data_IF_406266399213
#
_entry.id   IF_406266399213
#
_cell.length_a   1.000
_cell.length_b   1.000
_cell.length_c   1.000
_cell.angle_alpha   90.00
_cell.angle_beta   90.00
_cell.angle_gamma   90.00
#
_symmetry.space_group_name_H-M   'P 1'
#
loop_
_entity.id
_entity.type
_entity.pdbx_description
1 polymer ?
#
# COMPACT_ATOMS: atom_id res chain seq x y z
N UNK A 1 -4.33 -1.92 6.56
CA UNK A 1 -3.06 -1.05 7.13
C UNK A 1 -4.55 0.51 6.64
N UNK A 2 -4.92 1.00 5.87
CA UNK A 2 -5.82 1.91 5.56
C UNK A 2 -6.28 2.38 6.88
N UNK A 3 -7.14 1.38 7.24
CA UNK A 3 -8.13 2.49 8.31
C UNK A 3 -7.23 3.62 9.88
N UNK A 4 -6.08 2.56 9.89
CA UNK A 4 -5.28 3.48 10.83
C UNK A 4 -4.05 4.69 10.05
N UNK A 5 -4.34 5.25 9.13
CA UNK A 5 -3.73 6.00 8.31
C UNK A 5 -4.64 7.31 8.79
N UNK A 6 -6.13 7.34 9.04
CA UNK A 6 -6.75 8.51 9.55
C UNK A 6 -6.73 8.95 10.87
N UNK A 7 -5.85 8.22 11.54
CA UNK A 7 -5.82 8.26 13.06
C UNK A 7 -4.49 8.87 13.66
N UNK A 8 -4.81 10.18 13.90
CA UNK A 8 -3.09 10.78 14.91
C UNK A 8 -2.61 9.78 15.37
N UNK A 9 -0.75 9.54 14.93
CA UNK A 9 -0.12 8.90 15.58
C UNK A 9 0.20 8.85 17.08
N UNK A 10 -0.15 9.95 17.73
CA UNK A 10 -0.38 10.01 19.15
C UNK A 10 -1.37 9.67 19.59
N UNK A 11 -2.47 9.37 19.12
CA UNK A 11 -3.51 8.30 19.69
C UNK A 11 -3.06 7.18 20.06
N UNK A 12 -2.39 6.92 18.60
CA UNK A 12 -2.30 5.27 18.66
C UNK A 12 -0.85 4.90 19.56
N UNK A 13 0.04 6.00 20.13
CA UNK A 13 0.88 5.85 20.78
C UNK A 13 0.18 6.20 22.27
N UNK A 14 -0.56 7.03 22.87
CA UNK A 14 -0.86 6.75 23.86
C UNK A 14 -1.92 5.25 24.25
N UNK A 15 -2.74 4.98 23.44
CA UNK A 15 -3.04 3.49 23.30
C UNK A 15 -2.84 2.40 23.71
N UNK A 16 -1.11 2.42 23.09
CA UNK A 16 0.01 1.15 23.01
C UNK A 16 0.38 1.39 24.76
N UNK A 17 -0.04 3.01 25.26
CA UNK A 17 0.70 3.45 26.68
C UNK A 17 0.13 2.89 27.83
N UNK A 18 -1.26 3.78 27.53
CA UNK A 18 -2.11 2.98 28.64
C UNK A 18 -3.21 1.97 28.40
N UNK A 19 -3.25 1.60 27.10
CA UNK A 19 -4.46 -0.08 26.70
C UNK A 19 -3.24 -1.03 27.58
N UNK A 20 -4.68 -1.59 28.06
CA UNK A 20 -4.78 -3.26 28.16
C UNK A 20 -4.07 -3.99 27.05
N UNK A 21 -3.45 -5.42 27.40
CA UNK A 21 -2.61 -6.25 26.47
C UNK A 21 -3.34 -6.85 25.87
N UNK A 22 -4.03 -6.50 24.92
CA UNK A 22 -4.85 -7.30 24.16
C UNK A 22 -4.09 -7.62 22.57
N UNK A 23 -4.59 -8.92 22.26
CA UNK A 23 -4.13 -9.47 21.38
C UNK A 23 -3.95 -8.46 19.85
N UNK A 24 -4.18 -7.24 19.51
CA UNK A 24 -3.73 -6.70 18.73
C UNK A 24 -2.40 -5.40 18.86
N UNK A 25 -2.04 -5.26 19.92
CA UNK A 25 -1.01 -4.28 20.14
C UNK A 25 -0.08 -4.51 19.88
N UNK A 26 0.58 -6.26 19.17
CA UNK A 26 1.75 -6.12 18.56
C UNK A 26 1.24 -5.47 17.27
N UNK A 27 0.23 -5.60 16.25
CA UNK A 27 0.03 -4.82 14.79
C UNK A 27 -0.11 -3.45 15.19
N UNK A 28 -0.39 -2.37 16.33
CA UNK A 28 -0.40 -1.09 16.37
C UNK A 28 1.26 -1.13 16.33
N UNK A 29 2.03 -1.51 17.19
CA UNK A 29 3.80 -1.21 16.98
C UNK A 29 4.06 -1.71 16.07
N UNK A 30 3.84 -2.89 14.96
CA UNK A 30 4.33 -3.03 13.74
C UNK A 30 3.55 -1.96 12.96
N UNK A 31 2.56 -1.37 13.02
CA UNK A 31 1.85 -0.18 11.80
C UNK A 31 3.06 1.12 12.16
N UNK A 32 3.11 1.14 13.38
CA UNK A 32 4.02 2.45 13.78
C UNK A 32 5.47 2.21 13.32
N UNK A 33 5.73 1.37 13.56
CA UNK A 33 7.52 0.88 12.96
C UNK A 33 7.58 0.36 11.58
N UNK A 34 6.71 -0.07 11.24
CA UNK A 34 7.15 -0.97 9.57
C UNK A 34 5.85 -0.52 8.58
N UNK A 35 4.41 -0.91 8.97
CA UNK A 35 3.65 -0.71 8.17
C UNK A 35 3.25 0.44 7.38
N UNK A 36 3.46 1.27 8.20
CA UNK A 36 3.17 2.86 7.47
C UNK A 36 4.47 3.16 6.60
N UNK A 37 5.32 3.03 6.85
CA UNK A 37 6.24 3.09 5.56
C UNK A 37 6.60 2.37 4.26
N UNK A 38 5.60 1.21 4.39
CA UNK A 38 5.82 0.74 3.12
C UNK A 38 5.00 1.30 1.99
N UNK A 39 5.94 1.74 0.84
CA UNK A 39 5.21 2.05 -0.28
C UNK A 39 5.92 1.61 -1.13
N UNK A 40 5.07 1.46 -2.40
CA UNK A 40 5.41 0.81 -3.57
C UNK A 40 6.96 1.29 -4.18
N UNK A 41 8.24 -0.10 -4.42
CA UNK A 41 8.83 0.81 -5.23
C UNK A 41 9.19 1.27 -6.56
N UNK A 42 7.87 0.99 -7.20
CA UNK A 42 7.59 1.45 -8.74
C UNK A 42 6.92 3.00 -8.51
N UNK A 43 7.15 4.16 -9.87
CA UNK A 43 6.35 5.04 -9.48
C UNK A 43 5.08 5.24 -10.61
N UNK A 44 4.67 6.31 -10.53
CA UNK A 44 3.87 6.75 -11.57
C UNK A 44 4.50 6.69 -13.41
N UNK A 45 5.91 7.51 -13.00
CA UNK A 45 7.14 7.49 -14.51
C UNK A 45 7.44 6.03 -14.54
N UNK A 46 7.13 5.22 -13.48
CA UNK A 46 7.90 3.65 -13.98
C UNK A 46 6.34 3.24 -14.66
N UNK A 47 4.87 2.94 -14.28
CA UNK A 47 4.08 2.46 -14.88
C UNK A 47 3.31 3.21 -16.45
N UNK A 48 4.41 4.81 -16.67
CA UNK A 48 4.25 5.53 -18.08
C UNK A 48 5.26 5.05 -18.66
N UNK A 49 6.72 4.29 -18.56
CA UNK A 49 7.71 3.70 -18.97
C UNK A 49 7.11 2.41 -19.61
N UNK A 50 5.96 1.69 -18.95
CA UNK A 50 5.46 0.61 -19.11
C UNK A 50 4.67 0.52 -20.25
N UNK A 51 4.41 1.42 -20.39
CA UNK A 51 2.93 1.73 -21.82
C UNK A 51 1.53 2.11 -20.59
N UNK A 52 1.17 2.45 -19.47
CA UNK A 52 0.46 2.78 -19.03
C UNK A 52 -0.10 3.86 -19.32
N UNK A 53 -1.49 4.54 -19.75
CA UNK A 53 -1.41 5.93 -20.75
C UNK A 53 -1.78 6.46 -19.09
N UNK A 54 -1.49 7.85 -19.38
CA UNK A 54 -1.72 8.90 -18.56
C UNK A 54 -2.80 9.35 -18.11
N UNK A 55 -3.22 9.01 -16.17
CA UNK A 55 -4.57 9.62 -15.74
C UNK A 55 -5.00 8.73 -14.70
N UNK A 56 -6.14 8.74 -14.16
CA UNK A 56 -6.36 8.48 -13.16
C UNK A 56 -6.20 6.75 -12.55
N UNK A 57 -6.12 5.74 -13.67
CA UNK A 57 -5.64 4.38 -13.59
C UNK A 57 -4.15 4.59 -13.34
N UNK A 58 -3.63 5.57 -13.23
CA UNK A 58 -1.75 5.25 -12.53
C UNK A 58 -1.83 5.14 -11.38
N UNK A 59 -3.00 6.43 -10.76
CA UNK A 59 -3.51 6.39 -9.52
C UNK A 59 -3.76 5.39 -8.41
N UNK A 60 -4.51 4.21 -9.42
CA UNK A 60 -5.24 3.10 -9.13
C UNK A 60 -4.57 2.34 -9.24
N UNK A 61 -3.80 2.18 -10.28
CA UNK A 61 -2.62 0.99 -10.20
C UNK A 61 -1.69 1.15 -8.90
N UNK A 62 -1.39 2.33 -8.63
CA UNK A 62 -0.08 2.58 -7.58
C UNK A 62 -0.79 1.90 -6.00
N UNK A 63 -1.74 2.35 -6.05
CA UNK A 63 -2.63 1.99 -4.97
C UNK A 63 -3.17 0.55 -4.98
N UNK A 64 -2.74 -0.32 -5.83
CA UNK A 64 -3.13 -1.74 -6.28
C UNK A 64 -1.87 -2.48 -5.79
N UNK A 65 -0.96 -1.70 -6.37
CA UNK A 65 0.32 -2.40 -5.51
C UNK A 65 0.74 -1.93 -4.37
N UNK A 66 0.38 -0.90 -3.74
CA UNK A 66 0.79 -0.65 -2.16
C UNK A 66 -0.17 -1.58 -1.55
N UNK A 67 -1.44 -1.80 -1.74
CA UNK A 67 -2.14 -2.76 -0.85
C UNK A 67 -1.64 -4.38 -0.76
N UNK A 68 -0.96 -4.62 -2.36
CA UNK A 68 -0.38 -5.90 -2.29
C UNK A 68 0.88 -6.16 -1.89
N UNK A 69 1.43 -4.63 -1.52
CA UNK A 69 2.63 -4.31 -0.77
C UNK A 69 2.98 -4.91 0.68
N UNK A 70 1.53 -4.52 1.02
CA UNK A 70 0.94 -4.20 2.69
C UNK A 70 0.84 -5.87 3.04
N UNK A 71 0.25 -6.93 2.02
CA UNK A 71 -0.51 -8.05 2.44
C UNK A 71 0.89 -8.61 2.27
N UNK A 72 2.13 -8.39 1.89
CA UNK A 72 3.35 -8.91 1.63
C UNK A 72 3.13 -10.36 0.27
N UNK A 73 1.87 -10.01 -0.65
CA UNK A 73 2.31 -10.30 -2.01
C UNK A 73 3.31 -10.20 -3.41
N UNK A 74 3.34 -8.86 -3.64
CA UNK A 74 4.58 -8.42 -3.97
C UNK A 74 5.63 -7.59 -3.06
N UNK A 75 7.24 -8.05 -3.23
CA UNK A 75 8.23 -7.68 -2.41
C UNK A 75 9.44 -7.01 -3.27
N UNK A 76 9.05 -7.14 -4.47
CA UNK A 76 10.53 -6.17 -5.10
C UNK A 76 9.68 -5.77 -6.32
N UNK A 77 10.15 -4.09 -6.95
CA UNK A 77 9.92 -3.61 -8.22
C UNK A 77 9.15 -4.53 -9.33
N UNK A 78 10.60 -5.90 -9.57
CA UNK A 78 9.87 -6.63 -10.75
C UNK A 78 8.39 -7.42 -10.74
N UNK A 79 8.38 -7.82 -9.28
CA UNK A 79 6.89 -8.66 -8.83
C UNK A 79 6.00 -7.01 -8.84
N UNK A 80 5.89 -5.70 -8.46
CA UNK A 80 4.74 -5.06 -8.46
C UNK A 80 4.90 -4.78 -9.89
N UNK A 81 5.39 -4.50 -10.95
CA UNK A 81 5.42 -4.25 -12.49
C UNK A 81 4.58 -5.94 -13.12
N UNK A 82 4.66 -6.65 -12.40
CA UNK A 82 4.46 -7.71 -13.12
C UNK A 82 3.12 -8.32 -12.84
N UNK A 83 2.96 -7.98 -11.30
CA UNK A 83 0.98 -7.55 -10.43
C UNK A 83 0.16 -6.39 -11.30
N UNK A 84 1.02 -5.15 -12.09
CA UNK A 84 0.48 -4.20 -12.99
C UNK A 84 -0.11 -4.73 -14.06
N UNK A 85 0.99 -5.83 -14.54
CA UNK A 85 0.73 -5.95 -16.10
C UNK A 85 -0.55 -6.99 -16.64
N UNK A 86 -0.41 -7.74 -15.15
CA UNK A 86 -1.42 -8.76 -14.57
C UNK A 86 -3.00 -8.15 -15.09
N UNK A 87 -3.07 -6.70 -14.29
CA UNK A 87 -4.27 -6.19 -14.02
C UNK A 87 -4.68 -5.27 -14.93
N UNK A 88 -3.62 -4.64 -15.43
CA UNK A 88 -4.13 -3.73 -16.71
C UNK A 88 -5.42 -3.50 -17.40
N UNK A 89 -5.44 -5.32 -17.90
CA UNK A 89 -6.57 -5.43 -19.16
C UNK A 89 -7.81 -4.94 -18.62
N UNK A 90 -8.02 -5.54 -16.83
CA UNK A 90 -9.41 -4.75 -16.07
C UNK A 90 -9.52 -3.05 -15.84
N UNK A 91 -8.72 -2.73 -15.70
CA UNK A 91 -8.81 -1.33 -15.86
C UNK A 91 -9.28 -0.45 -17.26
N UNK A 92 -8.55 -1.18 -17.94
CA UNK A 92 -8.64 -0.45 -19.64
C UNK A 92 -10.06 -0.33 -20.22
N UNK A 93 -10.96 -1.96 -19.63
CA UNK A 93 -12.32 -1.79 -20.20
C UNK A 93 -13.35 -1.22 -19.36
N UNK A 94 -12.95 -0.63 -18.82
CA UNK A 94 -13.89 0.53 -17.62
C UNK A 94 -13.83 1.69 -17.89
N UNK A 95 -13.38 2.39 -19.20
CA UNK A 95 -14.17 3.59 -19.60
C UNK A 95 -15.47 3.85 -20.37
#
# INVERSE_FOLDING_TARGET
AEVLNNIPLQCIRAYIATGSILPRRGRLIDYLQTIRFEEPEITGDDLMAAGVPEGPIIGQLLELVKRARLDRKVNSRKEELDLVRSRLPEFLTHD
#
